data_IF_015818084378
#
_entry.id   IF_015818084378
#
_cell.length_a   1.000
_cell.length_b   1.000
_cell.length_c   1.000
_cell.angle_alpha   90.00
_cell.angle_beta   90.00
_cell.angle_gamma   90.00
#
_symmetry.space_group_name_H-M   'P 1'
#
loop_
_entity.id
_entity.type
_entity.pdbx_description
1 polymer ?
#
# COMPACT_ATOMS: atom_id res chain seq x y z
N UNK A 1 -12.54 -3.77 -5.82
CA UNK A 1 -11.88 -2.96 -4.63
C UNK A 1 -11.48 -3.78 -3.47
N UNK A 2 -10.19 -4.16 -3.21
CA UNK A 2 -10.43 -5.54 -1.65
C UNK A 2 -10.24 -4.57 -0.86
N UNK A 3 -10.82 -4.87 0.18
CA UNK A 3 -10.85 -4.23 1.67
C UNK A 3 -9.23 -4.58 2.23
N UNK A 4 -8.57 -5.26 1.81
CA UNK A 4 -6.91 -5.21 2.19
C UNK A 4 -6.75 -4.46 2.16
N UNK A 5 -6.44 -3.50 1.25
CA UNK A 5 -6.26 -2.00 1.06
C UNK A 5 -6.38 -1.03 1.97
N UNK A 6 -7.10 -1.11 2.93
CA UNK A 6 -7.64 -0.27 3.94
C UNK A 6 -6.83 -0.89 5.29
N UNK A 7 -6.34 -1.86 5.32
CA UNK A 7 -6.02 -2.82 6.15
C UNK A 7 -4.34 -2.17 6.59
N UNK A 8 -4.06 -1.35 5.23
CA UNK A 8 -2.33 -1.25 5.82
C UNK A 8 -2.14 -0.30 7.18
N UNK A 9 -1.30 0.09 7.30
CA UNK A 9 -0.84 1.24 8.57
C UNK A 9 -2.05 1.19 9.25
N UNK A 10 -2.07 -0.03 10.24
CA UNK A 10 -3.32 -0.46 11.21
C UNK A 10 -4.46 0.16 10.97
N UNK A 11 -4.81 0.35 9.76
CA UNK A 11 -6.09 0.86 9.06
C UNK A 11 -6.56 2.11 9.07
N UNK A 12 -6.06 2.42 7.72
CA UNK A 12 -6.10 3.75 6.71
C UNK A 12 -7.35 4.19 6.15
N UNK A 13 -8.70 3.21 7.15
CA UNK A 13 -9.60 3.95 6.77
C UNK A 13 -10.64 4.56 7.82
N UNK A 14 -11.70 5.69 7.87
CA UNK A 14 -12.06 6.30 8.76
C UNK A 14 -11.33 7.88 8.76
N UNK A 15 -11.08 7.65 10.53
CA UNK A 15 -9.93 9.39 10.33
C UNK A 15 -8.50 9.26 10.02
N UNK A 16 -8.25 8.15 10.19
CA UNK A 16 -7.05 7.63 9.43
C UNK A 16 -6.59 7.67 7.82
N UNK A 17 -6.16 9.65 7.37
CA UNK A 17 -6.11 9.74 5.96
C UNK A 17 -4.89 9.35 5.51
N UNK A 18 -3.99 8.74 6.31
CA UNK A 18 -2.80 8.75 5.72
C UNK A 18 -1.45 8.08 7.26
N UNK A 19 -0.63 6.67 6.39
CA UNK A 19 0.00 5.85 7.67
C UNK A 19 0.72 7.45 8.49
N UNK A 20 0.80 7.19 9.70
CA UNK A 20 0.76 7.72 10.57
C UNK A 20 1.86 7.01 11.05
N UNK A 21 3.02 7.54 11.84
CA UNK A 21 4.46 7.18 12.44
C UNK A 21 5.11 6.92 11.51
N UNK A 22 5.06 6.96 10.36
CA UNK A 22 5.88 6.28 9.09
C UNK A 22 6.36 5.17 9.10
N UNK A 23 5.99 4.27 9.42
CA UNK A 23 6.63 2.55 9.68
C UNK A 23 7.43 2.26 8.39
N UNK A 24 8.65 1.82 8.45
CA UNK A 24 9.57 1.17 7.48
C UNK A 24 9.18 0.02 6.44
N UNK A 25 8.01 -0.66 7.06
CA UNK A 25 7.26 -1.69 6.70
C UNK A 25 5.82 -1.68 7.25
N UNK A 26 5.00 -2.36 6.44
CA UNK A 26 3.00 -2.09 7.24
C UNK A 26 2.55 -3.46 6.30
N UNK A 27 1.68 -3.79 6.39
CA UNK A 27 0.87 -5.26 6.20
C UNK A 27 -0.50 -4.72 6.00
N UNK A 28 -1.26 -4.65 4.60
CA UNK A 28 -2.68 -4.72 5.38
C UNK A 28 -3.36 -6.12 4.56
N UNK A 29 -4.38 -6.46 5.39
CA UNK A 29 -5.12 -8.12 5.39
C UNK A 29 -6.34 -7.96 5.42
N UNK A 30 -7.06 -8.70 4.64
CA UNK A 30 -8.37 -8.68 4.42
C UNK A 30 -8.92 -10.16 4.03
N UNK A 31 -9.68 -10.71 4.73
CA UNK A 31 -9.37 -12.26 4.97
C UNK A 31 -8.38 -13.06 4.49
N UNK A 32 -8.05 -13.73 3.04
CA UNK A 32 -7.05 -14.14 2.46
C UNK A 32 -5.96 -13.08 1.85
N UNK A 33 -6.83 -11.94 1.27
CA UNK A 33 -5.52 -11.15 0.36
C UNK A 33 -5.36 -10.11 0.95
N UNK A 34 -3.86 -9.91 0.98
CA UNK A 34 -2.30 -9.21 1.76
C UNK A 34 -2.01 -8.56 0.98
N UNK A 35 -1.79 -7.25 1.47
CA UNK A 35 -0.84 -6.24 0.82
C UNK A 35 0.80 -6.34 1.89
N UNK A 36 1.57 -5.95 1.11
CA UNK A 36 2.28 -5.99 1.59
C UNK A 36 3.45 -4.48 1.57
N UNK A 37 3.91 -3.66 1.97
CA UNK A 37 4.40 -2.29 1.45
C UNK A 37 5.85 -2.35 2.20
N UNK A 38 6.33 -1.87 1.44
CA UNK A 38 7.65 -1.72 1.78
C UNK A 38 8.53 -0.58 1.21
N UNK A 39 9.08 0.83 1.52
CA UNK A 39 9.99 1.63 1.03
C UNK A 39 11.03 1.12 -0.19
N UNK A 40 10.81 1.76 -0.75
CA UNK A 40 12.35 1.24 -2.21
C UNK A 40 13.84 1.94 -1.67
N UNK A 41 14.04 2.92 -0.58
CA UNK A 41 14.91 3.56 -0.37
C UNK A 41 15.33 3.39 0.74
N UNK A 42 16.36 3.28 1.47
CA UNK A 42 17.03 2.40 2.29
C UNK A 42 17.02 3.76 3.21
N UNK A 43 16.87 3.58 4.56
CA UNK A 43 15.94 5.00 5.46
C UNK A 43 15.03 5.28 5.44
N UNK A 44 14.41 5.45 3.99
CA UNK A 44 12.84 5.83 3.58
C UNK A 44 11.90 5.31 5.01
N UNK A 45 10.72 6.05 4.61
CA UNK A 45 9.62 5.49 5.30
C UNK A 45 8.21 5.45 4.99
N UNK A 46 7.41 4.95 5.06
CA UNK A 46 5.91 4.78 4.93
C UNK A 46 5.42 6.45 4.74
N UNK A 47 4.85 7.20 3.73
CA UNK A 47 4.30 8.40 3.90
C UNK A 47 3.12 8.23 2.85
N UNK A 48 2.47 7.63 2.85
CA UNK A 48 1.34 7.12 1.69
C UNK A 48 -0.20 7.96 2.31
N UNK A 49 -0.70 8.63 1.89
CA UNK A 49 -2.15 9.19 1.91
C UNK A 49 -3.54 8.20 1.68
N UNK A 50 -4.61 8.00 1.87
CA UNK A 50 -5.53 7.31 1.43
C UNK A 50 -5.36 7.29 -0.18
N UNK A 51 -5.89 8.61 -0.58
CA UNK A 51 -5.64 8.69 -1.15
C UNK A 51 -5.21 8.94 -2.97
N UNK A 52 -3.54 8.48 -2.22
CA UNK A 52 -2.65 8.34 -3.35
C UNK A 52 -2.49 6.54 -3.19
N UNK A 53 -2.88 6.34 -2.42
CA UNK A 53 -2.34 4.33 -2.20
C UNK A 53 -3.75 3.92 -3.47
N UNK A 54 -5.19 4.31 -2.74
CA UNK A 54 -5.96 3.74 -3.71
C UNK A 54 -5.90 4.23 -5.39
N UNK A 55 -4.66 5.28 -5.48
CA UNK A 55 -4.95 5.67 -6.88
C UNK A 55 -3.57 4.24 -7.42
N UNK A 56 -2.28 4.49 -6.38
CA UNK A 56 -1.74 3.29 -7.19
C UNK A 56 -2.28 1.66 -6.92
N UNK A 57 -3.00 1.29 -6.11
CA UNK A 57 -3.84 0.29 -6.59
C UNK A 57 -4.60 0.05 -7.72
N UNK A 58 -5.04 1.12 -7.75
CA UNK A 58 -6.12 1.31 -8.92
C UNK A 58 -5.52 1.28 -10.48
N UNK A 59 -4.14 1.67 -10.46
CA UNK A 59 -3.20 1.54 -11.55
C UNK A 59 -2.28 0.82 -11.54
N UNK A 60 -2.24 -0.27 -10.35
CA UNK A 60 -1.49 -1.48 -10.90
C UNK A 60 -2.46 -2.80 -11.05
N UNK A 61 -3.56 -2.74 -10.48
CA UNK A 61 -5.01 -3.49 -10.82
C UNK A 61 -5.47 -3.08 -12.94
N UNK A 62 -5.21 -1.87 -13.34
CA UNK A 62 -5.43 -1.65 -14.44
C UNK A 62 -4.48 -2.31 -15.57
N UNK A 63 -2.80 -2.26 -14.81
CA UNK A 63 -2.05 -3.30 -15.86
C UNK A 63 -2.00 -5.18 -15.91
N UNK A 64 -2.37 -5.40 -13.78
CA UNK A 64 -3.00 -6.69 -13.87
C UNK A 64 -4.57 -6.97 -13.08
N UNK A 65 -5.41 -6.93 -13.78
CA UNK A 65 -7.05 -7.12 -13.24
C UNK A 65 -7.19 -8.34 -12.16
N UNK A 66 -6.11 -9.37 -12.20
CA UNK A 66 -6.83 -10.75 -11.91
C UNK A 66 -5.70 -10.92 -10.79
N UNK A 67 -5.63 -11.97 -9.81
CA UNK A 67 -4.50 -12.53 -9.14
C UNK A 67 -3.53 -11.68 -8.00
N UNK A 68 -2.23 -12.30 -8.06
CA UNK A 68 -1.42 -11.39 -7.06
C UNK A 68 -0.73 -10.68 -7.89
N UNK A 69 -0.02 -9.52 -7.54
CA UNK A 69 0.55 -8.41 -8.56
C UNK A 69 1.97 -8.04 -7.77
N UNK A 70 2.79 -7.47 -8.06
CA UNK A 70 3.85 -6.43 -7.42
C UNK A 70 3.89 -5.09 -8.13
N UNK A 71 3.81 -4.25 -7.81
CA UNK A 71 3.89 -3.18 -8.09
C UNK A 71 4.72 -1.68 -7.06
N UNK A 72 4.72 -0.38 -7.77
CA UNK A 72 5.59 0.60 -7.17
C UNK A 72 4.04 1.48 -7.06
N UNK A 73 3.95 2.15 -5.88
CA UNK A 73 3.70 3.45 -5.69
C UNK A 73 4.77 4.67 -5.42
N UNK A 74 4.41 5.39 -6.66
CA UNK A 74 5.50 6.47 -6.74
C UNK A 74 5.19 7.43 -5.73
N UNK A 75 6.44 8.40 -5.48
CA UNK A 75 6.51 9.32 -4.04
C UNK A 75 5.15 8.48 -3.25
N UNK A 76 5.00 7.39 -2.56
CA UNK A 76 4.27 6.78 -1.39
C UNK A 76 5.51 6.99 -0.28
N UNK A 77 6.69 7.21 -0.30
CA UNK A 77 7.42 6.93 0.82
C UNK A 77 7.76 8.66 0.99
N UNK A 78 8.74 8.81 2.24
CA UNK A 78 9.01 9.98 2.71
C UNK A 78 10.62 10.03 1.91
N UNK A 79 11.07 9.69 1.44
CA UNK A 79 11.73 9.65 0.23
C UNK A 79 11.68 8.47 -0.61
N UNK A 80 11.38 8.69 -1.78
CA UNK A 80 11.12 7.89 -2.89
C UNK A 80 10.10 7.36 -2.76
N UNK A 81 9.90 5.65 -3.19
CA UNK A 81 8.70 5.41 -3.85
C UNK A 81 8.42 4.39 -2.67
N UNK A 82 7.38 3.26 -2.43
CA UNK A 82 7.14 2.66 -2.20
C UNK A 82 6.88 0.84 -3.02
N UNK A 83 7.69 0.32 -2.51
CA UNK A 83 7.32 -1.32 -3.37
C UNK A 83 6.16 -1.81 -2.76
N UNK A 84 5.37 -2.37 -3.14
CA UNK A 84 3.98 -2.95 -2.64
C UNK A 84 3.48 -4.31 -3.33
N UNK A 85 3.29 -5.45 -2.90
CA UNK A 85 2.34 -6.65 -3.49
C UNK A 85 1.18 -7.11 -2.39
N UNK A 86 0.22 -7.36 -3.45
CA UNK A 86 -0.78 -8.31 -3.47
C UNK A 86 -0.65 -9.91 -3.32
N UNK A 87 -0.64 -10.46 -2.13
CA UNK A 87 -0.70 -11.98 -2.24
C UNK A 87 -2.04 -12.61 -1.97
N UNK A 88 -2.49 -13.56 -2.59
CA UNK A 88 -4.02 -13.99 -2.28
C UNK A 88 -5.03 -13.95 -2.44
N UNK A 89 -5.21 -12.86 -3.66
CA UNK A 89 -6.51 -11.74 -3.20
C UNK A 89 -7.94 -12.10 -4.20
#
# INVERSE_FOLDING_TARGET
MNVATLGICGGIQGTIQKCNGAPKSTVGQSGTAKFTLNPTDSGATINVSKGRWEGCIRAARATCPTGSFSSTCVGGASQGNIAFTLTNP
#
